data_IF_106053050410
#
_entry.id   IF_106053050410
#
_cell.length_a   1.000
_cell.length_b   1.000
_cell.length_c   1.000
_cell.angle_alpha   90.00
_cell.angle_beta   90.00
_cell.angle_gamma   90.00
#
_symmetry.space_group_name_H-M   'P 1'
#
loop_
_entity.id
_entity.type
_entity.pdbx_description
1 polymer ?
#
# COMPACT_ATOMS: atom_id res chain seq x y z
N UNK A 1 -11.54 5.35 -11.93
CA UNK A 1 -11.94 3.72 -12.15
C UNK A 1 -13.01 3.22 -12.84
N UNK A 2 -12.93 2.21 -13.68
CA UNK A 2 -14.00 1.70 -14.10
C UNK A 2 -14.75 0.96 -13.21
N UNK A 3 -16.15 1.15 -12.99
CA UNK A 3 -16.67 0.20 -12.01
C UNK A 3 -16.60 -1.44 -12.22
N UNK A 4 -16.72 -1.84 -13.47
CA UNK A 4 -16.64 -3.01 -14.10
C UNK A 4 -15.46 -4.19 -13.24
N UNK A 5 -14.47 -3.27 -12.58
CA UNK A 5 -13.67 -3.68 -11.98
C UNK A 5 -13.30 -4.31 -10.23
N UNK A 6 -15.13 -3.58 -9.82
CA UNK A 6 -14.77 -3.53 -9.10
C UNK A 6 -16.64 -5.29 -8.73
N UNK A 7 -16.81 -5.24 -9.84
CA UNK A 7 -18.05 -6.43 -10.04
C UNK A 7 -17.19 -7.50 -9.18
N UNK A 8 -18.01 -8.63 -8.21
CA UNK A 8 -18.05 -9.53 -6.94
C UNK A 8 -16.50 -9.16 -6.07
N UNK A 9 -16.05 -7.88 -6.31
CA UNK A 9 -15.40 -7.52 -5.08
C UNK A 9 -16.45 -7.50 -3.53
N UNK A 10 -15.17 -8.29 -2.38
CA UNK A 10 -15.95 -8.10 -0.98
C UNK A 10 -16.64 -6.94 -0.74
N UNK A 11 -17.19 -7.00 0.06
CA UNK A 11 -18.06 -5.78 0.63
C UNK A 11 -17.18 -5.32 1.34
N UNK A 12 -17.66 -3.48 1.59
CA UNK A 12 -16.59 -3.07 1.53
C UNK A 12 -15.28 -2.32 0.63
N UNK A 13 -14.99 -3.10 0.05
CA UNK A 13 -13.96 -3.04 -1.13
C UNK A 13 -14.20 -1.98 -1.47
N UNK A 14 -13.00 -1.13 -1.53
CA UNK A 14 -13.01 0.61 -2.06
C UNK A 14 -11.74 0.03 -3.15
N UNK A 15 -12.24 0.70 -4.37
CA UNK A 15 -11.12 0.58 -5.54
C UNK A 15 -11.13 2.17 -5.95
N UNK A 16 -9.95 2.72 -6.39
CA UNK A 16 -9.64 3.98 -7.03
C UNK A 16 -8.36 3.92 -7.48
N UNK A 17 -8.48 4.40 -8.71
CA UNK A 17 -7.42 4.62 -9.81
C UNK A 17 -7.20 6.15 -10.35
N UNK A 18 -5.44 6.33 -10.56
CA UNK A 18 -5.35 7.23 -11.30
C UNK A 18 -5.29 7.33 -12.91
N UNK A 19 -5.40 8.05 -13.97
CA UNK A 19 -5.53 8.25 -15.30
C UNK A 19 -3.88 7.53 -15.88
N UNK A 20 -3.19 7.57 -15.05
CA UNK A 20 -1.29 7.61 -15.54
C UNK A 20 -1.11 6.16 -14.77
N UNK A 21 -1.94 5.66 -14.23
CA UNK A 21 -1.65 4.04 -13.18
C UNK A 21 -0.76 4.40 -12.12
N UNK A 22 -0.28 5.59 -11.46
CA UNK A 22 1.16 5.67 -11.21
C UNK A 22 0.17 6.03 -9.39
N UNK A 23 0.66 5.87 -8.27
CA UNK A 23 0.17 6.37 -6.65
C UNK A 23 0.89 7.67 -6.58
N UNK A 24 -0.25 8.52 -6.09
CA UNK A 24 -0.27 9.80 -5.91
C UNK A 24 -0.03 10.02 -4.02
N UNK A 25 0.62 11.21 -3.81
CA UNK A 25 0.27 11.23 -1.96
C UNK A 25 -1.56 10.97 -1.63
N UNK A 26 -2.19 12.13 -2.37
CA UNK A 26 -3.66 12.04 -2.18
C UNK A 26 -4.19 10.84 -1.92
N UNK A 27 -4.32 10.07 -3.48
CA UNK A 27 -4.53 8.38 -3.52
C UNK A 27 -3.82 7.41 -2.21
N UNK A 28 -2.57 7.54 -1.64
CA UNK A 28 -2.22 7.37 -0.63
C UNK A 28 -2.97 7.62 0.61
N UNK A 29 -3.17 8.83 0.72
CA UNK A 29 -3.81 9.25 1.79
C UNK A 29 -5.04 8.82 2.17
N UNK A 30 -6.07 8.60 1.03
CA UNK A 30 -7.06 7.83 1.06
C UNK A 30 -7.08 5.96 1.51
N UNK A 31 -5.68 5.27 0.83
CA UNK A 31 -5.40 3.98 1.47
C UNK A 31 -5.28 4.17 3.05
N UNK A 32 -4.43 5.20 3.47
CA UNK A 32 -4.21 5.35 4.47
C UNK A 32 -5.53 5.51 5.51
N UNK A 33 -6.42 6.80 5.30
CA UNK A 33 -7.84 6.15 6.19
C UNK A 33 -8.67 4.94 6.26
N UNK A 34 -8.65 4.28 4.98
CA UNK A 34 -8.79 2.51 5.19
C UNK A 34 -8.00 1.93 5.83
N UNK A 35 -6.72 1.65 5.60
CA UNK A 35 -5.35 1.32 6.63
C UNK A 35 -5.96 1.35 8.21
N UNK A 36 -5.85 2.45 8.80
CA UNK A 36 -5.98 3.08 10.49
C UNK A 36 -7.68 2.22 10.59
N UNK A 37 -8.46 2.49 9.31
CA UNK A 37 -9.83 1.69 9.87
C UNK A 37 -9.66 0.60 10.51
N UNK A 38 -9.19 -0.61 9.33
CA UNK A 38 -8.85 -1.78 9.88
C UNK A 38 -7.30 -2.71 10.36
N UNK A 39 -6.55 -1.53 11.14
CA UNK A 39 -5.31 -1.84 12.13
C UNK A 39 -5.35 -1.26 12.96
N UNK A 40 -6.58 -0.18 13.13
CA UNK A 40 -7.23 0.15 14.68
C UNK A 40 -5.78 0.58 15.69
N UNK A 41 -4.69 1.10 15.42
CA UNK A 41 -3.46 1.43 15.60
C UNK A 41 -3.93 2.36 17.19
N UNK A 42 -3.64 2.31 17.86
CA UNK A 42 -3.61 2.98 19.30
C UNK A 42 -2.46 3.73 19.90
N UNK A 43 -1.76 4.31 20.79
CA UNK A 43 -0.98 4.63 21.67
C UNK A 43 -0.42 3.43 22.40
N UNK A 44 -1.19 2.87 22.92
CA UNK A 44 -0.55 1.52 23.85
C UNK A 44 -0.01 0.41 22.31
N UNK A 45 -1.22 0.50 21.45
CA UNK A 45 -0.46 -0.79 20.31
C UNK A 45 -0.13 -0.04 18.97
N UNK A 46 0.72 0.91 18.71
CA UNK A 46 1.41 1.41 17.31
C UNK A 46 1.35 0.79 16.50
N UNK A 47 1.48 0.80 15.23
CA UNK A 47 1.40 0.20 14.15
C UNK A 47 3.31 0.59 13.15
N UNK A 48 3.86 -0.35 13.06
CA UNK A 48 5.12 0.21 12.22
C UNK A 48 4.49 -0.08 10.44
N UNK A 49 4.45 0.87 9.74
CA UNK A 49 4.52 0.76 8.30
C UNK A 49 5.56 0.67 7.49
N UNK A 50 6.27 -0.51 6.99
CA UNK A 50 7.21 -0.13 6.25
C UNK A 50 6.76 -0.21 4.83
N UNK A 51 7.45 0.76 4.27
CA UNK A 51 7.29 1.28 2.60
C UNK A 51 8.56 1.47 2.19
N UNK A 52 8.07 1.65 0.35
CA UNK A 52 8.96 1.84 -0.76
C UNK A 52 9.87 2.94 0.06
N UNK A 53 10.68 3.76 -0.30
CA UNK A 53 11.10 5.48 -0.50
C UNK A 53 10.25 6.27 -1.61
N UNK A 54 8.93 5.59 -2.23
CA UNK A 54 8.73 6.52 -3.51
C UNK A 54 7.89 7.78 -2.78
N UNK A 55 7.77 8.95 -3.65
CA UNK A 55 7.73 10.33 -3.20
C UNK A 55 6.33 10.34 -2.70
N UNK A 56 5.17 9.35 -2.62
CA UNK A 56 3.99 9.97 -2.36
C UNK A 56 3.44 9.66 -1.15
N UNK A 57 4.79 8.62 -0.14
CA UNK A 57 4.66 8.55 0.97
C UNK A 57 5.20 9.70 1.75
N UNK A 58 5.64 11.24 1.32
CA UNK A 58 6.89 11.62 1.79
C UNK A 58 5.87 13.18 2.06
N UNK A 59 4.36 13.10 1.32
CA UNK A 59 3.80 14.54 2.12
C UNK A 59 3.49 14.73 3.14
N UNK A 60 3.27 15.93 3.26
CA UNK A 60 2.96 16.11 4.72
C UNK A 60 1.94 15.83 5.27
N UNK A 61 0.40 15.78 4.62
CA UNK A 61 -0.76 15.41 4.90
C UNK A 61 -0.26 13.87 5.32
N UNK A 62 -0.14 13.09 4.83
CA UNK A 62 0.49 12.38 5.04
C UNK A 62 0.97 11.57 6.34
N UNK A 63 2.34 12.14 6.33
CA UNK A 63 3.09 12.12 7.46
C UNK A 63 2.26 12.62 9.07
N UNK A 64 1.49 13.70 8.81
CA UNK A 64 1.12 13.60 9.84
C UNK A 64 -0.66 12.77 10.33
N UNK A 65 -0.92 12.45 9.14
CA UNK A 65 -2.19 11.85 9.12
C UNK A 65 -1.62 10.39 9.73
N UNK A 66 -0.78 9.94 9.16
CA UNK A 66 0.52 8.82 10.11
C UNK A 66 0.44 9.10 11.94
N UNK A 67 0.85 9.98 12.28
CA UNK A 67 1.72 10.75 13.52
C UNK A 67 0.28 10.51 14.32
N UNK A 68 -0.71 11.37 13.97
CA UNK A 68 -1.94 11.28 14.77
C UNK A 68 -2.52 10.26 15.28
N UNK A 69 -2.53 9.32 14.21
CA UNK A 69 -3.23 7.87 14.17
C UNK A 69 -1.74 6.98 14.90
N UNK A 70 -1.30 7.40 15.41
CA UNK A 70 -0.23 6.08 16.14
C UNK A 70 0.68 5.11 14.65
N UNK A 71 0.88 5.82 13.65
CA UNK A 71 1.50 4.68 12.41
C UNK A 71 2.76 5.62 12.82
N UNK A 72 3.76 4.73 12.87
CA UNK A 72 5.03 4.85 12.73
C UNK A 72 5.51 4.52 11.14
N UNK A 73 6.11 5.22 9.89
CA UNK A 73 6.71 5.10 8.69
C UNK A 73 8.08 4.91 9.05
N UNK A 74 8.12 3.49 8.11
CA UNK A 74 9.83 3.09 8.13
C UNK A 74 9.35 2.87 6.71
N UNK A 75 10.79 4.09 5.81
CA UNK A 75 11.21 3.79 4.30
C UNK A 75 12.44 3.10 4.20
N UNK A 76 12.24 1.87 3.35
CA UNK A 76 13.68 1.43 3.21
C UNK A 76 14.89 1.96 2.29
N UNK A 77 16.08 2.27 2.57
CA UNK A 77 17.09 2.84 1.57
C UNK A 77 16.90 2.45 -0.08
N UNK A 78 17.20 3.53 -0.79
CA UNK A 78 17.25 2.96 -1.96
C UNK A 78 18.04 1.86 -2.89
N UNK A 79 17.52 0.97 -3.27
CA UNK A 79 18.72 0.39 -4.01
C UNK A 79 18.53 -1.32 -3.50
N UNK A 80 18.01 -1.11 -1.69
CA UNK A 80 17.74 -2.40 -1.01
C UNK A 80 16.77 -3.49 -1.15
N UNK A 81 15.86 -3.40 -2.15
CA UNK A 81 14.71 -4.02 -2.48
C UNK A 81 15.09 -5.49 -2.41
N UNK A 82 16.72 -5.88 -2.68
CA UNK A 82 16.83 -7.07 -2.90
C UNK A 82 16.75 -7.85 -1.67
N UNK A 83 17.19 -6.94 -0.54
CA UNK A 83 16.92 -7.45 1.23
C UNK A 83 16.48 -6.71 1.65
N UNK A 84 15.32 -6.16 1.64
CA UNK A 84 14.58 -5.47 2.97
C UNK A 84 13.49 -5.37 2.58
N UNK A 85 12.97 -5.19 1.10
CA UNK A 85 11.74 -5.69 0.29
C UNK A 85 10.90 -7.25 0.73
N UNK A 86 10.76 -7.37 1.68
CA UNK A 86 10.11 -9.02 2.17
C UNK A 86 8.94 -9.27 1.25
N UNK A 87 8.55 -8.04 0.78
CA UNK A 87 7.06 -8.61 0.13
C UNK A 87 7.03 -8.75 -1.82
N UNK A 88 8.04 -8.18 -2.18
CA UNK A 88 8.88 -8.50 -2.93
C UNK A 88 9.30 -10.12 -3.38
N UNK A 89 9.78 -10.45 -2.35
CA UNK A 89 10.57 -11.52 -2.53
C UNK A 89 9.87 -12.89 -2.28
N UNK A 90 8.70 -12.90 -0.96
CA UNK A 90 8.32 -13.88 -0.54
C UNK A 90 6.65 -14.26 -0.97
N UNK A 91 6.32 -12.81 -1.83
CA UNK A 91 4.92 -12.53 -2.10
C UNK A 91 4.65 -12.88 -3.81
N UNK A 92 5.57 -11.43 -3.71
CA UNK A 92 5.38 -11.04 -5.33
C UNK A 92 5.83 -11.72 -6.04
N UNK A 93 6.99 -12.13 -6.10
CA UNK A 93 7.67 -13.04 -6.65
C UNK A 93 6.95 -14.71 -7.23
N UNK A 94 6.71 -14.99 -6.38
CA UNK A 94 5.49 -16.60 -6.35
C UNK A 94 4.38 -15.86 -7.54
N UNK A 95 3.79 -14.62 -6.93
CA UNK A 95 2.63 -14.91 -7.81
C UNK A 95 2.80 -14.41 -9.06
N UNK A 96 3.63 -13.08 -9.13
CA UNK A 96 4.13 -12.97 -10.85
C UNK A 96 4.10 -14.39 -11.49
N UNK A 97 5.11 -15.36 -11.26
CA UNK A 97 5.15 -16.41 -11.54
C UNK A 97 4.53 -17.15 -12.07
N UNK A 98 2.94 -17.79 -10.84
CA UNK A 98 1.65 -18.10 -11.51
C UNK A 98 1.15 -17.75 -12.09
N UNK A 99 0.85 -16.12 -11.90
CA UNK A 99 -0.13 -15.51 -12.58
C UNK A 99 0.36 -15.26 -14.52
N UNK A 100 1.77 -15.51 -14.72
CA UNK A 100 2.34 -15.79 -15.65
C UNK A 100 1.97 -16.97 -16.86
N UNK A 101 2.59 -17.83 -15.47
CA UNK A 101 1.61 -19.35 -16.24
C UNK A 101 0.15 -20.07 -16.33
N UNK A 102 -0.86 -19.01 -15.48
CA UNK A 102 -2.30 -19.02 -15.59
C UNK A 102 -2.71 -18.32 -17.01
N UNK A 103 -1.83 -17.14 -17.32
CA UNK A 103 -1.94 -16.86 -18.65
C UNK A 103 -1.65 -17.11 -20.01
N UNK A 104 -0.92 -17.91 -19.89
CA UNK A 104 0.19 -18.29 -20.98
C UNK A 104 -1.03 -19.55 -21.55
N UNK A 105 -1.45 -20.21 -21.04
CA UNK A 105 -2.01 -21.59 -21.23
C UNK A 105 -3.78 -20.94 -21.55
#
# INVERSE_FOLDING_TARGET
>A
MNERLMINAPNESVGEAQPNGWMNAELFLKWMHLFVKYSNPTAENPVLLILDGHASHKDLDVIEFARNNHIHMSSTRRHTTHKLQSLDHTFIKPLKSTYNDACAS
#
